data_IF_442312004110
#
_entry.id   IF_442312004110
#
_cell.length_a   1.000
_cell.length_b   1.000
_cell.length_c   1.000
_cell.angle_alpha   90.00
_cell.angle_beta   90.00
_cell.angle_gamma   90.00
#
_symmetry.space_group_name_H-M   'P 1'
#
loop_
_entity.id
_entity.type
_entity.pdbx_description
1 polymer ?
#
# COMPACT_ATOMS: atom_id res chain seq x y z
N UNK A 1 -16.49 1.36 -2.31
CA UNK A 1 -15.49 2.26 -2.62
C UNK A 1 -15.81 2.56 -4.06
N UNK A 2 -16.22 3.27 -4.75
CA UNK A 2 -16.20 3.33 -6.65
C UNK A 2 -15.68 2.65 -7.36
N UNK A 3 -13.88 2.62 -7.00
CA UNK A 3 -13.08 1.98 -7.38
C UNK A 3 -12.92 0.33 -7.54
N UNK A 4 -13.64 0.34 -6.26
CA UNK A 4 -13.77 -1.56 -6.14
C UNK A 4 -14.63 -1.78 -7.23
N UNK A 5 -16.20 -1.06 -7.25
CA UNK A 5 -16.99 -1.30 -8.31
C UNK A 5 -16.69 -0.65 -9.78
N UNK A 6 -15.54 -0.69 -9.98
CA UNK A 6 -14.78 -0.58 -11.58
C UNK A 6 -15.70 1.25 -11.90
N UNK A 7 -16.10 1.61 -11.43
CA UNK A 7 -16.80 3.19 -12.07
C UNK A 7 -15.75 4.05 -11.77
N UNK A 8 -14.47 3.54 -11.32
CA UNK A 8 -13.18 4.78 -11.69
C UNK A 8 -12.38 4.06 -12.29
N UNK A 9 -11.26 4.78 -12.82
CA UNK A 9 -11.02 4.05 -13.95
C UNK A 9 -8.99 3.56 -13.27
N UNK A 10 -8.33 2.83 -13.80
CA UNK A 10 -7.57 2.90 -12.97
C UNK A 10 -6.23 4.13 -13.48
N UNK A 11 -6.27 4.59 -14.78
CA UNK A 11 -5.76 5.59 -14.89
C UNK A 11 -6.40 7.25 -14.16
N UNK A 12 -7.21 6.90 -13.89
CA UNK A 12 -7.74 8.58 -12.81
C UNK A 12 -7.10 8.42 -11.70
N UNK A 13 -6.76 7.31 -11.23
CA UNK A 13 -6.18 7.30 -9.64
C UNK A 13 -4.61 7.11 -9.83
N UNK A 14 -4.18 6.28 -10.64
CA UNK A 14 -2.77 6.80 -11.04
C UNK A 14 -2.34 8.40 -11.36
N UNK A 15 -3.27 8.65 -12.26
CA UNK A 15 -3.35 10.50 -12.18
C UNK A 15 -3.22 11.16 -10.83
N UNK A 16 -3.98 10.86 -9.66
CA UNK A 16 -3.97 11.22 -8.31
C UNK A 16 -2.90 11.07 -7.84
N UNK A 17 -1.96 10.03 -7.83
CA UNK A 17 -0.93 9.54 -7.73
C UNK A 17 0.51 10.61 -7.77
N UNK A 18 0.12 11.20 -9.04
CA UNK A 18 1.79 12.36 -10.00
C UNK A 18 1.04 13.67 -9.36
N UNK A 19 -0.21 13.65 -9.25
CA UNK A 19 -0.07 15.10 -8.14
C UNK A 19 0.76 16.02 -7.46
N UNK A 20 1.07 17.08 -7.66
CA UNK A 20 1.70 18.01 -6.47
C UNK A 20 1.26 17.84 -5.27
N UNK A 21 -0.47 17.52 -4.72
CA UNK A 21 -0.82 17.55 -4.29
C UNK A 21 -1.09 16.45 -3.44
N UNK A 22 -0.18 16.54 -1.84
CA UNK A 22 -0.45 15.76 -0.53
C UNK A 22 -1.77 14.63 -0.74
N UNK A 23 -3.27 15.18 -0.74
CA UNK A 23 -4.30 14.71 -0.18
C UNK A 23 -4.78 13.52 -1.27
N UNK A 24 -4.34 14.11 -2.87
CA UNK A 24 -4.45 13.26 -3.97
C UNK A 24 -3.66 11.92 -3.64
N UNK A 25 -2.48 12.10 -4.12
CA UNK A 25 -1.80 11.17 -3.40
C UNK A 25 -1.67 10.73 -2.26
N UNK A 26 -1.97 10.71 -1.31
CA UNK A 26 -2.53 9.78 -0.05
C UNK A 26 -4.56 8.92 -0.12
N UNK A 27 -5.17 10.01 -1.15
CA UNK A 27 -6.31 9.72 -1.76
C UNK A 27 -6.11 7.98 -2.02
N UNK A 28 -4.67 7.90 -3.41
CA UNK A 28 -4.63 6.81 -4.26
C UNK A 28 -4.30 5.96 -3.62
N UNK A 29 -3.44 6.11 -2.67
CA UNK A 29 -2.91 4.91 -1.68
C UNK A 29 -3.93 4.45 -0.85
N UNK A 30 -4.85 5.14 0.04
CA UNK A 30 -6.14 4.81 0.60
C UNK A 30 -6.67 4.01 -0.26
N UNK A 31 -7.10 4.19 -1.44
CA UNK A 31 -8.22 3.66 -2.48
C UNK A 31 -7.20 2.40 -2.85
N UNK A 32 -6.12 1.81 -2.43
CA UNK A 32 -6.05 0.33 -2.56
C UNK A 32 -6.28 -0.42 -1.01
N UNK A 33 -6.20 0.63 -0.20
CA UNK A 33 -6.44 -0.45 1.50
C UNK A 33 -7.82 -1.18 1.02
N UNK A 34 -8.64 -0.64 0.35
CA UNK A 34 -10.02 -0.59 0.33
C UNK A 34 -10.18 -2.07 -0.93
N UNK A 35 -9.43 -1.65 -2.12
CA UNK A 35 -8.89 -3.17 -2.41
C UNK A 35 -9.06 -4.47 -1.53
N UNK A 36 -7.76 -4.15 -1.05
CA UNK A 36 -7.14 -5.44 -0.31
C UNK A 36 -7.61 -5.96 0.78
N UNK A 37 -8.90 -4.88 1.66
CA UNK A 37 -9.70 -5.30 3.15
C UNK A 37 -10.86 -6.17 3.10
N UNK A 38 -10.88 -6.88 3.15
CA UNK A 38 -12.21 -8.02 2.97
C UNK A 38 -13.10 -7.25 3.90
N UNK A 39 -13.42 -6.18 4.98
CA UNK A 39 -14.47 -6.06 5.38
C UNK A 39 -14.96 -5.09 4.84
N UNK A 40 -14.30 -4.08 3.73
CA UNK A 40 -14.87 -3.55 2.93
C UNK A 40 -14.86 -3.68 1.29
N UNK A 41 -15.04 -5.60 1.65
CA UNK A 41 -15.15 -5.95 0.12
C UNK A 41 -14.51 -6.28 -0.63
N UNK A 42 -13.03 -5.64 -0.28
CA UNK A 42 -11.90 -6.37 -1.34
C UNK A 42 -11.24 -7.22 -1.43
N UNK A 43 -11.05 -7.70 -2.40
CA UNK A 43 -10.88 -9.47 -2.98
C UNK A 43 -9.08 -9.38 -2.90
N UNK A 44 -7.96 -8.75 -2.73
CA UNK A 44 -6.67 -8.57 -3.02
C UNK A 44 -6.53 -7.93 -4.62
N UNK A 45 -5.87 -7.15 -5.01
CA UNK A 45 -5.77 -6.80 -6.14
C UNK A 45 -4.10 -6.41 -6.22
N UNK A 46 -2.99 -7.05 -6.22
CA UNK A 46 -1.96 -7.25 -5.83
C UNK A 46 -1.28 -6.02 -7.20
N UNK A 47 -2.08 -6.62 -8.71
CA UNK A 47 -1.19 -5.65 -10.08
C UNK A 47 -1.73 -4.39 -9.82
N UNK A 48 -2.91 -3.45 -9.56
CA UNK A 48 -3.44 -2.24 -9.34
C UNK A 48 -2.78 -1.70 -7.60
N UNK A 49 -2.29 -2.59 -6.94
CA UNK A 49 -1.73 -2.13 -5.33
C UNK A 49 -0.56 -1.64 -5.92
N UNK A 50 0.03 -2.55 -6.49
CA UNK A 50 1.56 -2.44 -6.14
C UNK A 50 1.95 -1.18 -7.72
N UNK A 51 1.18 -0.92 -8.35
CA UNK A 51 1.21 0.07 -9.72
C UNK A 51 1.43 1.29 -8.81
N UNK A 52 -0.09 1.59 -8.03
CA UNK A 52 0.45 2.69 -7.45
C UNK A 52 0.89 3.11 -6.06
N UNK A 53 1.76 1.82 -5.77
CA UNK A 53 3.18 2.14 -4.41
C UNK A 53 3.74 2.39 -5.36
N UNK A 54 4.39 1.79 -6.17
CA UNK A 54 5.77 2.10 -7.24
C UNK A 54 5.85 3.71 -7.93
N UNK A 55 4.62 4.39 -7.77
CA UNK A 55 4.64 5.61 -8.07
C UNK A 55 4.83 6.40 -6.60
N UNK A 56 4.14 6.21 -5.45
CA UNK A 56 4.80 7.02 -4.70
C UNK A 56 5.67 6.17 -3.34
N UNK A 57 6.81 5.58 -4.19
CA UNK A 57 7.58 4.86 -2.98
C UNK A 57 8.57 5.82 -2.73
N UNK A 58 9.01 6.66 -3.30
CA UNK A 58 10.15 7.61 -2.67
C UNK A 58 9.57 8.88 -2.26
N UNK A 59 8.45 9.05 -1.82
CA UNK A 59 8.01 10.18 -1.18
C UNK A 59 8.10 10.11 0.15
N UNK A 60 8.68 10.95 0.66
CA UNK A 60 9.20 11.09 2.30
C UNK A 60 8.04 11.79 2.92
N UNK A 61 6.86 12.27 2.41
CA UNK A 61 5.78 12.86 3.69
C UNK A 61 5.12 11.81 4.53
N UNK A 62 5.34 12.21 5.57
CA UNK A 62 4.82 11.05 6.80
C UNK A 62 3.50 10.27 6.29
N UNK A 63 2.19 11.61 6.10
CA UNK A 63 1.29 11.28 5.94
C UNK A 63 0.85 10.15 4.32
N UNK A 64 2.51 10.31 3.27
CA UNK A 64 2.17 9.41 1.91
C UNK A 64 2.93 8.19 2.63
N UNK A 65 4.40 7.99 3.73
CA UNK A 65 4.51 7.09 4.10
C UNK A 65 3.38 6.07 4.91
N UNK A 66 3.24 6.55 5.91
CA UNK A 66 1.88 5.68 6.39
C UNK A 66 1.26 5.22 5.19
N UNK A 67 0.12 6.00 4.12
CA UNK A 67 -0.91 5.39 3.45
C UNK A 67 -0.05 4.36 2.84
N UNK A 68 1.37 4.47 2.45
CA UNK A 68 1.89 2.98 1.51
C UNK A 68 1.83 2.01 2.68
N UNK A 69 3.01 2.31 3.73
CA UNK A 69 2.27 0.80 4.99
C UNK A 69 1.14 -0.12 5.13
N UNK A 70 0.35 0.97 4.72
CA UNK A 70 -1.28 0.56 4.90
C UNK A 70 -1.85 -0.54 4.18
N UNK A 71 -1.21 0.17 2.71
CA UNK A 71 -1.63 -0.43 1.50
C UNK A 71 -0.93 -1.61 1.59
N UNK A 72 0.24 -1.81 1.51
CA UNK A 72 0.97 -3.16 1.72
C UNK A 72 0.73 -4.15 2.66
N UNK A 73 0.36 -4.31 3.95
CA UNK A 73 -0.01 -4.74 4.35
C UNK A 73 -1.63 -5.27 4.36
N UNK A 74 -2.41 -4.63 4.04
CA UNK A 74 -3.47 -5.09 3.83
C UNK A 74 -3.47 -6.02 2.11
N UNK A 75 -2.61 -5.57 1.55
CA UNK A 75 -1.88 -7.04 0.76
C UNK A 75 -1.62 -7.83 1.05
N UNK A 76 -0.53 -7.92 1.53
CA UNK A 76 0.34 -9.10 2.61
C UNK A 76 -0.44 -10.46 2.64
N UNK A 77 -1.76 -10.36 3.36
CA UNK A 77 -2.56 -11.38 3.55
C UNK A 77 -2.99 -12.36 1.88
N UNK A 78 -2.95 -11.80 0.90
CA UNK A 78 -3.40 -12.10 -0.41
C UNK A 78 -1.72 -12.51 -1.35
N UNK A 79 -0.97 -11.49 -1.30
CA UNK A 79 0.22 -11.73 -1.74
C UNK A 79 1.36 -11.59 -1.21
N UNK A 80 1.75 -12.47 -0.55
CA UNK A 80 3.14 -12.35 0.56
C UNK A 80 4.06 -12.37 -0.14
N UNK A 81 4.51 -13.36 -1.35
CA UNK A 81 5.27 -12.82 -2.26
C UNK A 81 5.77 -11.77 -3.19
N UNK A 82 4.81 -11.23 -3.95
CA UNK A 82 4.73 -10.04 -4.60
C UNK A 82 4.89 -8.83 -3.39
N UNK A 83 4.72 -8.67 -2.39
CA UNK A 83 4.85 -7.72 -1.12
C UNK A 83 6.89 -7.76 -0.56
N UNK A 84 7.09 -9.55 -0.66
CA UNK A 84 8.44 -9.26 -0.18
C UNK A 84 9.22 -8.81 -1.59
N UNK A 85 9.08 -9.14 -3.17
CA UNK A 85 9.66 -8.79 -4.21
C UNK A 85 9.32 -7.01 -4.39
N UNK A 86 8.52 -6.50 -4.12
CA UNK A 86 8.44 -4.77 -3.89
C UNK A 86 9.39 -4.74 -2.83
N UNK A 87 9.10 -5.13 -1.40
CA UNK A 87 10.37 -4.66 -0.25
C UNK A 87 12.02 -4.70 -1.02
N UNK A 88 12.44 -5.63 -1.79
CA UNK A 88 13.36 -6.11 -2.00
C UNK A 88 14.22 -5.44 -3.26
N UNK A 89 13.18 -4.73 -4.30
CA UNK A 89 12.93 -4.19 -5.64
C UNK A 89 13.07 -2.96 -5.18
N UNK A 90 12.82 -2.38 -4.17
CA UNK A 90 12.34 -0.50 -3.87
C UNK A 90 13.44 -0.43 -2.51
N UNK A 91 14.31 -1.55 -1.80
CA UNK A 91 14.80 -1.45 -0.33
C UNK A 91 15.13 -0.08 0.03
N UNK A 92 16.35 0.86 -1.38
CA UNK A 92 17.14 2.11 -1.20
C UNK A 92 16.27 3.58 -0.61
N UNK A 93 14.89 2.98 -1.67
CA UNK A 93 13.91 4.23 -1.56
C UNK A 93 12.70 4.43 -0.32
N UNK A 94 12.74 3.45 -0.01
CA UNK A 94 11.24 2.55 0.90
C UNK A 94 11.71 3.19 1.78
N UNK A 95 10.90 3.96 2.65
CA UNK A 95 10.61 4.52 4.05
C UNK A 95 11.33 3.44 5.29
N UNK A 96 12.14 3.58 6.11
CA UNK A 96 12.51 2.38 7.28
C UNK A 96 11.47 2.12 7.67
N UNK A 97 10.44 3.28 8.06
CA UNK A 97 9.46 2.88 8.42
C UNK A 97 8.43 1.97 8.03
N UNK A 98 8.08 1.82 6.60
CA UNK A 98 7.38 0.90 5.66
C UNK A 98 8.33 -0.19 5.83
N UNK A 99 9.29 -0.18 5.77
CA UNK A 99 10.31 -1.63 5.79
C UNK A 99 9.97 -2.47 7.37
N UNK A 100 9.69 -1.77 8.11
CA UNK A 100 10.13 -2.23 9.51
C UNK A 100 8.20 -2.72 9.24
N UNK A 101 7.22 -1.80 9.22
CA UNK A 101 5.97 -2.74 9.68
C UNK A 101 5.54 -3.57 8.55
N UNK A 102 5.74 -3.54 7.35
CA UNK A 102 5.33 -4.47 6.49
C UNK A 102 6.14 -5.89 6.77
N UNK A 103 7.52 -5.63 6.83
CA UNK A 103 8.01 -7.03 7.62
C UNK A 103 7.53 -8.03 8.61
N UNK A 104 6.93 -6.84 9.72
CA UNK A 104 6.25 -7.41 10.95
C UNK A 104 4.93 -8.08 10.41
N UNK A 105 4.79 -7.61 9.42
CA UNK A 105 3.56 -8.35 8.75
C UNK A 105 3.46 -9.51 8.01
N UNK A 106 4.57 -9.48 7.59
CA UNK A 106 5.08 -10.48 6.66
C UNK A 106 4.98 -11.88 7.79
N UNK A 107 6.42 -11.68 8.70
CA UNK A 107 6.83 -12.59 9.66
C UNK A 107 5.53 -12.78 10.85
N UNK A 108 4.67 -12.14 10.84
CA UNK A 108 3.64 -12.78 12.05
C UNK A 108 2.39 -12.96 11.85
N UNK A 109 1.83 -12.08 10.77
CA UNK A 109 0.61 -12.12 10.42
C UNK A 109 -0.40 -11.21 11.46
N UNK A 110 0.10 -10.77 12.35
CA UNK A 110 -0.96 -9.70 13.19
C UNK A 110 -1.08 -8.51 12.40
N UNK A 111 -1.60 -7.96 13.36
CA UNK A 111 -2.17 -6.11 13.10
C UNK A 111 -1.34 -5.43 14.05
N UNK A 112 -0.79 -6.00 14.89
CA UNK A 112 -0.07 -5.50 16.10
C UNK A 112 0.97 -6.72 16.97
N UNK A 113 2.19 -6.95 16.41
CA UNK A 113 3.00 -8.27 17.16
C UNK A 113 3.18 -7.25 19.06
N UNK A 114 3.37 -8.58 19.64
CA UNK A 114 3.63 -8.11 20.96
C UNK A 114 5.26 -7.64 20.63
N UNK A 115 5.68 -6.49 21.92
CA UNK A 115 7.22 -6.41 22.01
C UNK A 115 8.09 -7.20 22.14
N UNK A 116 8.72 -7.48 21.18
CA UNK A 116 9.98 -8.24 21.48
C UNK A 116 10.88 -7.50 22.90
N UNK A 117 11.28 -8.34 23.69
CA UNK A 117 11.84 -8.08 24.96
C UNK A 117 12.68 -8.38 24.99
#
# INVERSE_FOLDING_TARGET
MRWLRQQISDAAVQRWARRNDLWWRRAALVATTVLNTKSHGGQGDTARTLAIATLLVADSEDMIVKALSWGLRCLAPWDPHAVELFLAQHDENLAARVKREVRNKLETGLKNPPMRT
#
